data_IF_183207354873
#
_entry.id   IF_183207354873
#
_cell.length_a   1.000
_cell.length_b   1.000
_cell.length_c   1.000
_cell.angle_alpha   90.00
_cell.angle_beta   90.00
_cell.angle_gamma   90.00
#
_symmetry.space_group_name_H-M   'P 1'
#
loop_
_entity.id
_entity.type
_entity.pdbx_description
1 polymer ?
#
# COMPACT_ATOMS: atom_id res chain seq x y z
N UNK A 1 34.77 2.44 -10.21
CA UNK A 1 34.84 1.51 -9.85
C UNK A 1 35.94 1.26 -9.04
N UNK A 2 36.82 1.50 -8.91
CA UNK A 2 37.99 1.16 -8.21
C UNK A 2 37.86 2.66 -6.82
N UNK A 3 37.52 3.37 -6.96
CA UNK A 3 37.89 4.96 -6.03
C UNK A 3 36.18 4.28 -4.95
N UNK A 4 35.41 3.34 -6.15
CA UNK A 4 34.04 3.29 -5.10
C UNK A 4 34.19 2.14 -3.84
N UNK A 5 35.16 1.12 -4.74
CA UNK A 5 35.68 0.11 -3.86
C UNK A 5 36.51 0.24 -2.35
N UNK A 6 37.44 1.67 -2.33
CA UNK A 6 38.05 2.04 -2.06
C UNK A 6 37.23 2.56 -0.63
N UNK A 7 36.54 3.77 -1.23
CA UNK A 7 35.75 4.42 -0.51
C UNK A 7 34.68 3.34 0.38
N UNK A 8 34.23 2.33 -0.11
CA UNK A 8 33.15 1.51 1.06
C UNK A 8 34.29 0.63 2.09
N UNK A 9 35.36 0.40 1.58
CA UNK A 9 36.20 0.09 2.77
C UNK A 9 36.39 0.38 3.80
N UNK A 10 36.83 2.01 3.19
CA UNK A 10 37.24 2.89 4.49
C UNK A 10 36.15 2.90 5.44
N UNK A 11 34.83 3.27 4.80
CA UNK A 11 33.59 3.42 5.14
C UNK A 11 33.24 2.28 6.15
N UNK A 12 33.98 0.77 5.51
CA UNK A 12 33.62 -0.20 6.52
C UNK A 12 34.71 -0.22 7.80
N UNK A 13 35.76 0.19 7.93
CA UNK A 13 36.42 0.20 8.76
C UNK A 13 36.22 1.45 9.93
N UNK A 14 35.36 2.45 9.49
CA UNK A 14 34.81 2.96 10.70
C UNK A 14 33.49 2.68 11.06
N UNK A 15 33.04 2.06 10.48
CA UNK A 15 31.28 1.61 10.91
C UNK A 15 31.55 0.16 11.19
N UNK A 16 32.79 -0.54 11.96
CA UNK A 16 32.84 -1.58 11.88
C UNK A 16 31.34 -2.44 12.51
N UNK A 17 30.75 -1.74 13.74
CA UNK A 17 29.66 -2.47 14.42
C UNK A 17 28.67 -2.26 13.26
N UNK A 18 28.05 -1.30 12.66
CA UNK A 18 27.06 -1.79 11.61
C UNK A 18 27.34 -2.53 10.70
N UNK A 19 28.45 -3.06 10.32
CA UNK A 19 28.29 -3.85 9.26
C UNK A 19 28.41 -5.71 9.78
N UNK A 20 28.86 -5.51 11.26
CA UNK A 20 28.61 -6.80 12.32
C UNK A 20 26.44 -7.00 12.12
N UNK A 21 26.34 -5.76 12.16
CA UNK A 21 24.89 -6.04 12.08
C UNK A 21 24.41 -6.30 10.85
N UNK A 22 25.13 -5.56 9.88
CA UNK A 22 23.86 -6.16 9.03
C UNK A 22 24.87 -7.61 8.20
N UNK A 23 25.80 -7.66 8.30
CA UNK A 23 26.29 -9.37 7.89
C UNK A 23 25.32 -10.07 8.92
N UNK A 24 25.19 -10.06 9.92
CA UNK A 24 25.02 -11.24 10.98
C UNK A 24 23.33 -11.13 10.57
N UNK A 25 22.76 -9.68 10.56
CA UNK A 25 21.16 -9.60 9.81
C UNK A 25 20.32 -10.30 8.41
N UNK A 26 21.74 -9.91 7.14
CA UNK A 26 21.31 -10.55 6.28
C UNK A 26 22.39 -11.67 5.39
N UNK A 27 23.41 -12.08 6.09
CA UNK A 27 24.03 -12.40 5.10
C UNK A 27 23.94 -14.29 5.43
N UNK A 28 23.90 -14.83 4.23
CA UNK A 28 23.52 -16.18 4.87
C UNK A 28 25.16 -16.77 5.18
N UNK A 29 24.63 -17.56 6.10
CA UNK A 29 25.99 -18.61 7.37
C UNK A 29 26.20 -20.25 7.42
N UNK A 30 27.24 -20.45 7.42
CA UNK A 30 27.21 -22.20 7.55
C UNK A 30 27.33 -21.70 9.02
N UNK A 31 27.51 -22.43 9.75
CA UNK A 31 27.60 -22.79 11.07
C UNK A 31 30.13 -22.71 11.45
N UNK A 32 30.62 -22.80 10.11
CA UNK A 32 31.31 -22.86 10.32
C UNK A 32 31.83 -21.01 10.18
N UNK A 33 31.20 -20.55 9.56
CA UNK A 33 31.30 -18.82 9.17
C UNK A 33 31.26 -17.83 10.90
N UNK A 34 30.12 -18.65 11.14
CA UNK A 34 29.77 -17.85 12.90
C UNK A 34 31.00 -18.12 13.68
N UNK A 35 31.65 -19.52 13.63
CA UNK A 35 33.11 -19.36 14.19
C UNK A 35 33.98 -18.49 13.94
N UNK A 36 34.04 -18.18 12.70
CA UNK A 36 35.01 -16.88 12.18
C UNK A 36 34.45 -15.41 13.26
N UNK A 37 33.72 -15.45 13.41
CA UNK A 37 32.73 -13.88 13.59
C UNK A 37 32.63 -13.40 15.29
N UNK A 38 32.72 -15.13 15.61
CA UNK A 38 33.19 -15.19 17.36
C UNK A 38 32.95 -14.74 18.00
N UNK A 39 33.33 -13.29 18.36
CA UNK A 39 32.70 -12.03 19.42
C UNK A 39 32.25 -10.72 18.91
N UNK A 40 31.88 -10.81 18.00
CA UNK A 40 30.90 -9.62 17.30
C UNK A 40 29.93 -9.85 16.83
N UNK A 41 29.24 -11.17 16.92
CA UNK A 41 27.82 -11.55 16.02
C UNK A 41 26.40 -10.97 17.34
N UNK A 42 25.80 -10.33 16.59
CA UNK A 42 24.35 -9.51 16.98
C UNK A 42 23.44 -11.19 17.41
N UNK A 43 23.27 -11.58 18.59
CA UNK A 43 22.71 -12.98 18.29
C UNK A 43 21.22 -12.73 18.47
N UNK A 44 20.52 -11.33 18.87
CA UNK A 44 19.37 -10.69 18.69
C UNK A 44 18.75 -10.95 17.34
N UNK A 45 19.79 -9.90 16.29
CA UNK A 45 19.43 -9.98 15.26
C UNK A 45 19.34 -10.89 14.35
N UNK A 46 20.32 -12.72 14.63
CA UNK A 46 20.92 -13.41 14.13
C UNK A 46 19.80 -14.17 14.24
N UNK A 47 19.21 -14.17 15.17
CA UNK A 47 17.92 -14.83 15.50
C UNK A 47 16.65 -15.05 14.46
N UNK A 48 16.81 -13.79 13.58
CA UNK A 48 15.38 -13.34 13.07
C UNK A 48 16.24 -13.53 11.08
N UNK A 49 17.06 -14.03 11.29
CA UNK A 49 17.96 -13.92 9.94
C UNK A 49 17.18 -15.18 9.32
N UNK A 50 16.44 -14.94 8.26
CA UNK A 50 16.33 -15.79 7.30
C UNK A 50 16.43 -16.39 6.05
N UNK A 51 18.23 -15.88 5.73
CA UNK A 51 19.00 -16.59 5.15
C UNK A 51 19.89 -17.16 5.40
N UNK A 52 19.85 -18.26 7.00
CA UNK A 52 20.04 -18.86 7.70
C UNK A 52 19.09 -20.35 7.63
N UNK A 53 20.08 -21.30 7.21
CA UNK A 53 19.27 -22.78 7.16
C UNK A 53 19.44 -22.95 8.63
N UNK A 54 18.44 -22.61 9.55
CA UNK A 54 18.36 -23.59 10.16
C UNK A 54 17.88 -24.99 11.01
N UNK A 55 18.76 -25.37 11.47
CA UNK A 55 18.58 -27.01 11.87
C UNK A 55 18.51 -27.01 13.37
N UNK A 56 17.63 -28.06 13.59
CA UNK A 56 17.89 -28.20 15.25
C UNK A 56 19.28 -28.79 15.97
N UNK A 57 20.59 -29.06 15.30
CA UNK A 57 21.19 -28.93 15.85
C UNK A 57 21.95 -27.30 15.90
N UNK A 58 21.81 -26.66 15.23
CA UNK A 58 22.44 -25.24 14.96
C UNK A 58 22.14 -24.76 16.42
N UNK A 59 20.50 -25.11 16.78
CA UNK A 59 20.08 -24.03 17.64
C UNK A 59 19.85 -24.74 18.62
N UNK A 60 20.08 -26.61 18.89
CA UNK A 60 20.95 -27.00 20.23
C UNK A 60 22.41 -26.24 20.72
N UNK A 61 23.09 -26.03 19.67
CA UNK A 61 24.37 -25.97 19.83
C UNK A 61 24.51 -24.13 20.40
N UNK A 62 24.02 -23.46 19.82
CA UNK A 62 23.91 -22.09 20.42
C UNK A 62 22.79 -21.59 21.19
N UNK A 63 21.64 -22.35 21.96
CA UNK A 63 20.40 -22.08 22.62
C UNK A 63 20.67 -20.75 23.65
N UNK A 64 21.86 -21.00 24.74
CA UNK A 64 22.27 -20.23 25.41
C UNK A 64 22.48 -18.40 24.84
N UNK A 65 22.80 -18.35 23.66
CA UNK A 65 22.89 -17.12 23.17
C UNK A 65 21.76 -17.00 22.23
N UNK A 66 21.17 -17.92 21.61
CA UNK A 66 19.59 -17.07 20.50
C UNK A 66 19.10 -16.70 21.46
N UNK A 67 17.88 -15.40 21.10
CA UNK A 67 16.95 -14.88 21.34
C UNK A 67 15.73 -15.52 20.79
N UNK A 68 15.11 -16.65 21.31
CA UNK A 68 13.70 -17.22 21.28
C UNK A 68 12.67 -15.98 20.93
N UNK A 69 12.74 -15.26 21.67
CA UNK A 69 11.87 -14.16 21.54
C UNK A 69 12.42 -13.12 22.82
N UNK A 70 11.68 -11.66 22.11
CA UNK A 70 12.14 -10.34 22.23
C UNK A 70 10.83 -9.68 23.11
N UNK A 71 10.06 -9.87 24.05
CA UNK A 71 9.13 -9.78 25.00
C UNK A 71 8.69 -8.21 25.06
N UNK A 72 9.85 -7.23 25.03
CA UNK A 72 9.74 -5.28 24.98
C UNK A 72 9.37 -5.39 23.19
N UNK A 73 9.33 -6.18 22.53
CA UNK A 73 9.58 -5.20 21.30
C UNK A 73 7.85 -5.33 21.38
N UNK A 74 7.06 -4.26 21.23
CA UNK A 74 5.56 -3.61 21.31
C UNK A 74 5.39 -3.23 19.83
N UNK A 75 6.09 -3.33 18.77
CA UNK A 75 5.16 -3.71 17.31
C UNK A 75 5.33 -4.78 16.96
N UNK A 76 4.70 -5.79 17.28
CA UNK A 76 4.35 -7.40 16.68
C UNK A 76 4.41 -7.37 14.81
N UNK A 77 4.30 -6.16 14.36
CA UNK A 77 4.25 -6.42 12.73
C UNK A 77 5.24 -6.06 12.26
N UNK A 78 6.47 -5.43 13.33
CA UNK A 78 7.71 -5.09 12.65
C UNK A 78 8.41 -6.05 12.34
N UNK A 79 8.90 -6.10 10.65
CA UNK A 79 9.43 -7.33 10.15
C UNK A 79 11.22 -7.70 10.36
N UNK A 80 11.59 -6.09 10.84
CA UNK A 80 12.75 -6.34 11.91
C UNK A 80 12.98 -6.70 13.54
N UNK A 81 11.83 -7.26 14.23
CA UNK A 81 11.53 -7.92 15.25
C UNK A 81 12.40 -9.05 15.45
N UNK A 82 13.51 -8.84 16.37
CA UNK A 82 14.73 -9.78 16.59
C UNK A 82 13.82 -11.21 16.48
N UNK A 83 14.13 -12.13 17.18
CA UNK A 83 14.00 -13.38 17.78
C UNK A 83 13.99 -14.62 17.10
N UNK A 84 13.73 -16.16 17.07
CA UNK A 84 13.53 -17.54 16.33
C UNK A 84 11.73 -17.06 16.14
N UNK A 85 11.22 -16.15 17.28
CA UNK A 85 9.91 -16.82 17.06
C UNK A 85 9.13 -15.50 15.80
N UNK A 86 10.07 -14.98 15.74
CA UNK A 86 9.78 -13.44 14.31
C UNK A 86 10.25 -14.42 12.92
N UNK A 87 10.98 -15.54 13.48
CA UNK A 87 11.64 -15.69 11.78
C UNK A 87 10.88 -16.67 11.18
N UNK A 88 10.30 -16.39 9.90
CA UNK A 88 9.69 -17.36 9.02
C UNK A 88 10.23 -18.48 8.29
N UNK A 89 11.25 -19.06 8.95
CA UNK A 89 12.08 -19.85 8.16
C UNK A 89 12.28 -20.82 8.96
N UNK A 90 12.01 -20.79 10.77
CA UNK A 90 12.10 -22.39 11.23
C UNK A 90 11.39 -23.04 11.10
N UNK A 91 11.93 -24.20 11.54
CA UNK A 91 11.03 -25.77 10.75
C UNK A 91 10.46 -26.42 11.95
N UNK A 92 10.09 -27.30 11.90
CA UNK A 92 8.70 -27.80 12.32
C UNK A 92 9.50 -28.53 13.50
N UNK A 93 10.93 -29.25 13.31
CA UNK A 93 11.79 -29.82 14.73
C UNK A 93 12.20 -28.91 15.82
N UNK A 94 12.08 -27.75 15.47
CA UNK A 94 12.56 -27.12 16.34
C UNK A 94 11.55 -26.19 17.10
N UNK A 95 10.17 -26.09 16.41
CA UNK A 95 9.36 -25.45 17.11
C UNK A 95 8.40 -26.95 18.11
N UNK A 96 8.80 -28.03 17.85
CA UNK A 96 8.19 -29.34 18.92
C UNK A 96 9.24 -28.70 20.01
N UNK A 97 10.73 -29.18 19.67
CA UNK A 97 11.73 -28.59 20.65
C UNK A 97 11.77 -27.53 21.48
N UNK A 98 11.46 -26.55 21.33
CA UNK A 98 11.72 -25.62 21.85
C UNK A 98 10.63 -24.51 21.76
N UNK A 99 9.19 -25.01 21.80
CA UNK A 99 7.80 -24.56 21.95
C UNK A 99 7.69 -24.00 23.06
N UNK A 100 7.90 -24.49 24.45
CA UNK A 100 7.92 -23.48 25.32
C UNK A 100 8.95 -22.10 25.64
N UNK A 101 9.84 -22.55 24.84
CA UNK A 101 10.58 -21.08 24.28
C UNK A 101 10.30 -19.60 23.50
N UNK A 102 9.36 -20.11 22.96
CA UNK A 102 8.72 -19.28 21.31
C UNK A 102 7.50 -18.71 21.68
N UNK A 103 7.23 -17.54 21.48
CA UNK A 103 6.12 -16.70 21.17
C UNK A 103 5.18 -17.11 20.11
N UNK A 104 4.07 -17.77 20.74
CA UNK A 104 3.10 -18.76 19.50
C UNK A 104 2.21 -17.79 19.15
N UNK A 105 2.36 -16.32 18.96
CA UNK A 105 1.62 -15.46 18.83
C UNK A 105 2.51 -15.01 17.28
N UNK A 106 3.67 -14.45 17.42
CA UNK A 106 4.83 -14.35 16.54
C UNK A 106 4.57 -15.49 15.33
N UNK A 107 4.61 -16.90 16.35
CA UNK A 107 4.61 -18.16 14.78
C UNK A 107 3.61 -17.77 13.83
N UNK A 108 2.75 -17.96 14.98
CA UNK A 108 1.40 -17.94 14.34
C UNK A 108 0.99 -16.86 13.40
N UNK A 109 1.44 -15.88 13.16
CA UNK A 109 1.55 -14.87 12.56
C UNK A 109 2.03 -14.78 11.37
N UNK A 110 3.37 -15.75 11.42
CA UNK A 110 4.24 -15.47 9.94
C UNK A 110 4.82 -16.71 9.83
N UNK A 111 4.78 -18.05 10.86
CA UNK A 111 4.95 -19.39 10.00
C UNK A 111 5.08 -19.41 8.56
N UNK A 112 5.77 -19.90 7.82
CA UNK A 112 5.82 -20.34 6.24
C UNK A 112 4.72 -21.71 6.21
N UNK A 113 3.71 -21.78 6.17
CA UNK A 113 3.57 -23.27 5.94
C UNK A 113 3.37 -23.61 4.55
N UNK A 114 4.34 -22.77 3.55
CA UNK A 114 4.33 -23.74 2.20
C UNK A 114 5.07 -25.09 2.48
N UNK A 115 4.32 -26.15 1.21
CA UNK A 115 5.17 -27.39 1.22
C UNK A 115 4.91 -27.90 3.09
N UNK A 116 3.91 -27.63 3.71
CA UNK A 116 3.98 -28.37 5.09
C UNK A 116 2.21 -29.29 5.18
N UNK A 117 2.61 -30.25 5.50
CA UNK A 117 1.14 -30.94 6.17
C UNK A 117 0.21 -30.11 7.02
N UNK A 118 -0.75 -29.24 6.88
CA UNK A 118 -1.66 -28.08 7.48
C UNK A 118 -1.91 -28.47 9.00
N UNK A 119 -2.57 -29.81 8.61
CA UNK A 119 -3.61 -30.62 9.26
C UNK A 119 -2.67 -31.33 10.42
N UNK A 120 -1.55 -32.04 10.09
CA UNK A 120 -1.13 -32.82 10.73
C UNK A 120 -0.30 -31.70 11.85
N UNK A 121 0.24 -30.44 11.45
CA UNK A 121 1.02 -29.58 12.23
C UNK A 121 -0.25 -28.66 13.15
N UNK A 122 -1.12 -28.48 12.75
CA UNK A 122 -2.25 -27.53 13.33
C UNK A 122 -2.80 -28.31 15.06
N UNK A 123 -3.08 -29.94 14.35
CA UNK A 123 -4.03 -30.79 15.11
C UNK A 123 -2.36 -31.43 16.80
N UNK A 124 -1.49 -30.72 16.39
CA UNK A 124 -0.88 -31.27 16.97
C UNK A 124 -0.98 -29.85 18.32
N UNK A 125 -1.36 -31.32 19.42
CA UNK A 125 -1.35 -30.77 21.21
C UNK A 125 -0.26 -30.13 21.76
N UNK A 126 1.12 -30.54 20.98
CA UNK A 126 2.12 -29.72 21.86
C UNK A 126 2.65 -28.30 21.32
N UNK A 127 1.78 -28.04 20.25
CA UNK A 127 1.95 -26.56 19.32
C UNK A 127 1.17 -25.72 19.92
N UNK A 128 0.94 -24.73 20.36
CA UNK A 128 -0.12 -23.72 21.00
C UNK A 128 -0.39 -22.78 19.84
N UNK A 129 -0.63 -22.93 18.79
CA UNK A 129 -1.09 -21.98 17.68
C UNK A 129 -2.48 -20.81 17.94
N UNK A 130 -2.25 -19.70 17.89
CA UNK A 130 -2.90 -19.00 18.55
C UNK A 130 -3.95 -18.37 17.15
N UNK A 131 -5.10 -19.20 17.16
CA UNK A 131 -6.16 -18.47 15.97
C UNK A 131 -6.00 -17.43 15.71
N UNK A 132 -6.38 -16.02 16.24
CA UNK A 132 -6.09 -14.63 15.76
C UNK A 132 -5.63 -14.36 15.03
N UNK A 133 -3.62 -14.72 15.24
CA UNK A 133 -2.89 -14.35 14.12
C UNK A 133 -2.32 -15.03 13.64
N UNK A 134 -2.75 -16.31 13.46
CA UNK A 134 -3.33 -17.49 12.31
C UNK A 134 -4.09 -16.68 11.34
N UNK A 135 -5.44 -16.42 11.47
CA UNK A 135 -6.46 -15.93 10.85
C UNK A 135 -5.68 -15.03 9.77
N UNK A 136 -4.74 -14.27 10.31
CA UNK A 136 -3.96 -13.15 9.95
C UNK A 136 -2.50 -13.46 8.77
N UNK A 137 -2.36 -14.76 9.23
CA UNK A 137 -1.12 -15.26 8.42
C UNK A 137 -0.98 -15.35 7.18
N UNK A 138 -0.44 -14.71 6.27
CA UNK A 138 -0.29 -14.92 4.97
C UNK A 138 0.52 -16.01 3.59
N UNK A 139 1.09 -16.98 4.50
CA UNK A 139 1.35 -18.07 3.80
C UNK A 139 0.32 -19.51 3.98
N UNK A 140 -0.68 -19.09 5.16
CA UNK A 140 -1.85 -20.11 5.23
C UNK A 140 -3.01 -20.20 3.93
N UNK A 141 -2.91 -21.60 3.50
CA UNK A 141 -3.87 -21.75 2.27
C UNK A 141 -5.31 -21.73 3.05
N UNK A 142 -6.05 -20.47 2.94
CA UNK A 142 -7.50 -20.40 2.92
C UNK A 142 -8.77 -20.74 1.86
N UNK A 143 -8.31 -22.76 2.38
CA UNK A 143 -9.19 -23.29 1.24
C UNK A 143 -10.69 -23.16 1.94
N UNK A 144 -11.86 -23.58 1.23
CA UNK A 144 -13.54 -23.78 1.83
C UNK A 144 -13.55 -24.85 2.95
N UNK A 145 -12.45 -25.60 2.51
CA UNK A 145 -12.57 -27.34 3.01
C UNK A 145 -11.55 -26.84 4.62
N UNK A 146 -10.50 -25.70 4.58
CA UNK A 146 -9.87 -25.25 5.73
C UNK A 146 -10.58 -24.96 6.58
N UNK A 147 -11.51 -23.61 6.13
CA UNK A 147 -12.46 -23.23 6.76
C UNK A 147 -12.85 -23.77 7.58
N UNK A 148 -13.92 -24.44 6.70
CA UNK A 148 -15.13 -25.29 7.20
C UNK A 148 -14.74 -26.54 8.73
N UNK A 149 -13.47 -27.04 8.64
CA UNK A 149 -12.95 -27.24 9.51
C UNK A 149 -12.51 -26.97 10.99
N UNK A 150 -12.28 -25.42 10.54
CA UNK A 150 -11.56 -24.46 11.56
C UNK A 150 -12.46 -23.12 11.98
N UNK A 151 -14.28 -23.15 11.62
CA UNK A 151 -14.72 -22.11 10.91
C UNK A 151 -15.24 -21.63 13.12
N UNK A 152 -15.10 -22.40 14.08
CA UNK A 152 -14.88 -22.10 15.67
C UNK A 152 -13.58 -21.86 15.97
N UNK A 153 -12.50 -21.80 15.42
CA UNK A 153 -11.41 -21.33 15.72
C UNK A 153 -11.11 -19.87 15.31
N UNK A 154 -10.98 -19.89 14.07
CA UNK A 154 -11.02 -18.84 13.16
C UNK A 154 -11.57 -17.44 13.79
N UNK A 155 -10.71 -16.37 13.88
CA UNK A 155 -11.10 -14.94 14.01
C UNK A 155 -11.54 -14.62 12.94
N UNK A 156 -12.54 -14.58 12.40
CA UNK A 156 -13.51 -13.67 11.47
C UNK A 156 -13.09 -12.88 11.16
N UNK A 157 -13.52 -11.57 12.14
CA UNK A 157 -12.58 -10.06 11.85
C UNK A 157 -10.95 -10.03 11.11
N UNK A 158 -10.00 -10.68 11.21
CA UNK A 158 -9.07 -10.82 10.78
C UNK A 158 -8.69 -11.44 9.64
N UNK A 159 -9.94 -12.90 9.34
CA UNK A 159 -10.37 -13.53 8.35
C UNK A 159 -10.74 -12.72 7.18
N UNK A 160 -11.34 -12.09 7.30
CA UNK A 160 -12.11 -10.81 6.56
C UNK A 160 -11.24 -9.60 5.94
N UNK A 161 -10.18 -9.40 6.92
CA UNK A 161 -9.47 -8.25 6.57
C UNK A 161 -8.28 -8.76 6.32
N UNK A 162 -8.00 -9.96 5.82
CA UNK A 162 -6.85 -10.83 5.51
C UNK A 162 -6.89 -10.90 4.06
N UNK A 163 -6.06 -10.40 3.36
CA UNK A 163 -5.70 -10.27 1.68
C UNK A 163 -5.58 -11.54 0.78
N UNK A 164 -5.17 -13.27 1.58
CA UNK A 164 -5.21 -13.89 0.91
C UNK A 164 -6.52 -15.06 1.01
N UNK A 165 -7.36 -14.42 1.33
CA UNK A 165 -8.90 -15.28 1.03
C UNK A 165 -9.74 -14.98 -0.14
N UNK A 166 -9.27 -15.66 -0.27
CA UNK A 166 -10.22 -16.06 -2.13
C UNK A 166 -11.98 -16.10 -1.51
N UNK A 167 -12.57 -14.83 -1.67
CA UNK A 167 -13.58 -14.75 -0.99
C UNK A 167 -14.76 -15.00 -2.21
N UNK A 168 -15.09 -16.12 -2.73
CA UNK A 168 -16.21 -16.91 -3.80
C UNK A 168 -17.74 -16.62 -2.80
N UNK A 169 -18.71 -16.23 -3.93
CA UNK A 169 -20.10 -16.14 -3.46
C UNK A 169 -20.46 -17.14 -2.61
N UNK A 170 -20.55 -18.83 -2.97
CA UNK A 170 -20.27 -19.37 -2.20
C UNK A 170 -19.81 -19.28 -0.98
N UNK A 171 -18.41 -19.50 -0.62
CA UNK A 171 -18.27 -19.17 0.88
C UNK A 171 -18.99 -17.74 1.97
N UNK A 172 -18.58 -16.42 0.76
CA UNK A 172 -19.55 -15.44 1.07
C UNK A 172 -21.08 -15.86 2.19
N UNK A 173 -22.09 -16.39 0.98
CA UNK A 173 -22.97 -16.91 1.17
C UNK A 173 -23.31 -18.03 2.64
N UNK A 174 -22.38 -18.86 2.58
CA UNK A 174 -22.13 -19.74 3.62
C UNK A 174 -22.12 -19.18 5.37
N UNK A 175 -20.80 -18.23 5.23
CA UNK A 175 -20.48 -18.04 6.38
C UNK A 175 -21.34 -16.45 6.86
N UNK A 176 -22.12 -15.44 5.90
CA UNK A 176 -22.92 -14.53 5.87
C UNK A 176 -22.98 -13.74 7.37
N UNK A 177 -23.46 -14.43 8.23
CA UNK A 177 -23.79 -14.26 9.30
C UNK A 177 -22.35 -14.14 10.58
N UNK A 178 -21.39 -14.48 9.81
CA UNK A 178 -19.58 -14.54 10.78
C UNK A 178 -18.80 -13.46 10.24
N UNK A 179 -19.30 -13.07 8.63
CA UNK A 179 -18.43 -12.11 7.92
C UNK A 179 -18.64 -10.43 8.83
N UNK A 180 -17.46 -10.02 9.15
CA UNK A 180 -16.99 -8.82 9.01
C UNK A 180 -17.47 -7.36 7.65
N UNK A 181 -18.52 -7.30 7.47
CA UNK A 181 -18.91 -5.97 6.37
C UNK A 181 -18.41 -4.71 6.00
N UNK A 182 -17.90 -4.64 7.18
CA UNK A 182 -16.87 -3.28 6.95
C UNK A 182 -15.66 -3.84 6.32
N UNK A 183 -15.20 -4.68 7.13
CA UNK A 183 -13.79 -5.36 6.38
C UNK A 183 -13.90 -5.40 5.12
N UNK A 184 -14.93 -6.51 4.81
CA UNK A 184 -14.65 -7.13 3.14
C UNK A 184 -15.34 -5.77 2.31
N UNK A 185 -16.36 -4.42 2.73
CA UNK A 185 -16.25 -3.72 2.14
C UNK A 185 -15.05 -2.68 1.53
N UNK A 186 -13.95 -2.83 1.80
CA UNK A 186 -13.14 -2.34 1.95
C UNK A 186 -11.72 -3.55 0.55
N UNK A 187 -12.35 -4.52 0.00
CA UNK A 187 -12.04 -5.44 -0.51
C UNK A 187 -12.28 -5.63 -1.89
N UNK A 188 -11.36 -5.10 -2.56
CA UNK A 188 -11.57 -5.07 -3.94
C UNK A 188 -11.28 -5.88 -5.45
N UNK A 189 -11.20 -7.41 -4.31
CA UNK A 189 -11.41 -8.63 -5.16
C UNK A 189 -12.27 -9.35 -4.58
N UNK A 190 -13.59 -9.08 -4.33
CA UNK A 190 -14.84 -9.55 -4.44
C UNK A 190 -15.55 -9.74 -5.61
N UNK A 191 -16.21 -10.87 -5.61
CA UNK A 191 -17.25 -11.40 -6.45
C UNK A 191 -18.10 -10.28 -6.92
N UNK A 192 -17.60 -8.84 -7.46
CA UNK A 192 -18.70 -7.58 -7.75
C UNK A 192 -19.01 -7.88 -9.10
N UNK A 193 -20.59 -7.99 -8.64
CA UNK A 193 -21.42 -7.79 -9.59
C UNK A 193 -22.80 -7.12 -9.42
N UNK A 194 -23.73 -6.53 -10.53
CA UNK A 194 -24.98 -5.82 -9.60
C UNK A 194 -25.77 -6.89 -8.83
N UNK A 195 -26.02 -8.31 -9.25
CA UNK A 195 -26.68 -9.08 -8.68
C UNK A 195 -26.06 -9.78 -7.48
N UNK A 196 -24.45 -9.37 -6.87
CA UNK A 196 -24.10 -9.42 -5.02
C UNK A 196 -23.99 -8.28 -4.77
N UNK A 197 -24.10 -7.19 -5.41
CA UNK A 197 -24.16 -5.72 -4.36
C UNK A 197 -25.50 -5.73 -4.16
N UNK A 198 -26.87 -5.95 -4.55
CA UNK A 198 -28.04 -5.89 -4.45
C UNK A 198 -28.29 -6.78 -3.36
N UNK A 199 -27.97 -8.01 -3.46
CA UNK A 199 -28.16 -9.24 -2.23
C UNK A 199 -27.44 -8.75 -1.02
N UNK A 200 -26.40 -8.26 -1.12
CA UNK A 200 -25.59 -7.95 0.33
C UNK A 200 -25.81 -5.94 0.36
N UNK A 201 -26.64 -5.66 0.10
CA UNK A 201 -26.55 -3.99 -0.08
C UNK A 201 -26.63 -3.77 1.49
N UNK A 202 -27.59 -4.25 2.35
CA UNK A 202 -27.78 -4.07 3.90
C UNK A 202 -26.77 -4.09 4.33
N UNK A 203 -25.33 -5.16 4.24
CA UNK A 203 -24.91 -5.63 4.82
C UNK A 203 -23.18 -4.53 4.64
N UNK A 204 -23.37 -4.27 3.61
CA UNK A 204 -22.18 -3.49 2.88
C UNK A 204 -22.33 -2.17 3.46
N UNK A 205 -20.73 -1.93 3.53
CA UNK A 205 -20.51 -0.25 4.40
C UNK A 205 -19.97 0.60 2.98
N UNK A 206 -21.38 1.38 2.83
CA UNK A 206 -21.03 2.18 1.85
C UNK A 206 -19.97 3.18 1.65
N UNK A 207 -19.66 3.85 3.01
CA UNK A 207 -18.69 4.17 3.09
C UNK A 207 -17.34 3.78 2.54
N UNK A 208 -16.90 2.84 3.14
CA UNK A 208 -15.74 1.76 2.77
C UNK A 208 -15.90 1.48 1.39
N UNK A 209 -17.03 1.20 0.82
CA UNK A 209 -17.05 1.20 -1.13
C UNK A 209 -16.57 2.28 -1.50
N UNK A 210 -16.30 3.31 -0.98
CA UNK A 210 -15.97 4.71 -1.39
C UNK A 210 -14.48 4.28 -2.03
N UNK A 211 -13.60 3.70 -1.09
CA UNK A 211 -11.97 3.36 -1.05
C UNK A 211 -12.09 1.92 -2.05
N UNK A 212 -13.36 1.47 -2.53
CA UNK A 212 -13.13 0.55 -2.83
C UNK A 212 -12.58 0.77 -4.55
N UNK A 213 -11.47 0.04 -5.28
CA UNK A 213 -11.21 0.67 -6.88
C UNK A 213 -12.03 -1.38 -7.21
N UNK A 214 -12.19 -1.86 -6.82
CA UNK A 214 -12.72 -3.27 -7.37
C UNK A 214 -14.21 -3.14 -7.53
N UNK A 215 -14.77 -2.13 -6.68
CA UNK A 215 -16.36 -2.26 -6.95
C UNK A 215 -16.59 -0.90 -7.84
N UNK A 216 -17.38 -1.10 -8.97
CA UNK A 216 -17.58 -0.18 -9.89
C UNK A 216 -18.74 0.81 -9.82
N UNK A 217 -18.85 2.07 -9.34
CA UNK A 217 -19.59 3.35 -9.06
C UNK A 217 -19.85 3.67 -10.38
N UNK A 218 -21.50 3.80 -10.29
CA UNK A 218 -21.84 4.39 -11.71
C UNK A 218 -22.68 5.66 -10.62
N UNK A 219 -23.41 6.40 -11.90
CA UNK A 219 -24.16 7.70 -11.35
C UNK A 219 -25.82 7.11 -10.95
N UNK A 220 -26.04 6.08 -11.00
CA UNK A 220 -27.21 6.00 -10.08
C UNK A 220 -26.77 5.35 -8.82
N UNK A 221 -26.00 4.74 -8.77
CA UNK A 221 -25.43 4.05 -6.77
C UNK A 221 -24.83 5.50 -6.56
N UNK A 222 -24.05 6.58 -7.25
CA UNK A 222 -23.50 7.99 -6.54
C UNK A 222 -25.06 8.33 -6.32
N UNK A 223 -26.15 8.92 -6.60
CA UNK A 223 -27.37 9.35 -6.34
C UNK A 223 -27.74 8.88 -5.54
N UNK A 224 -28.02 7.40 -5.31
CA UNK A 224 -28.51 6.72 -4.56
C UNK A 224 -28.29 6.95 -3.03
N UNK A 225 -26.83 6.82 -2.80
CA UNK A 225 -25.75 7.01 -2.05
C UNK A 225 -25.03 7.88 -1.72
N UNK A 226 -25.17 9.02 -2.06
CA UNK A 226 -24.44 10.59 -1.77
C UNK A 226 -24.70 11.02 -0.10
N UNK A 227 -25.35 10.36 0.55
CA UNK A 227 -25.48 10.48 1.83
C UNK A 227 -24.40 10.16 2.74
N UNK A 228 -23.94 8.56 2.26
CA UNK A 228 -23.45 7.82 3.07
C UNK A 228 -21.86 7.52 2.38
N UNK A 229 -21.68 8.27 0.97
CA UNK A 229 -20.54 8.06 0.37
C UNK A 229 -19.52 8.80 1.16
N UNK A 230 -18.11 8.79 1.09
CA UNK A 230 -17.09 9.21 1.45
C UNK A 230 -16.84 10.14 0.24
N UNK A 231 -17.13 11.49 -0.53
CA UNK A 231 -16.54 12.17 -1.32
C UNK A 231 -15.20 12.63 -2.04
N UNK A 232 -13.98 12.78 -0.96
CA UNK A 232 -12.71 13.03 -1.01
C UNK A 232 -12.15 11.40 -0.95
N UNK A 233 -12.67 10.22 -0.62
CA UNK A 233 -12.20 9.21 -1.56
C UNK A 233 -12.80 8.79 -2.82
N UNK A 234 -14.09 8.61 -2.78
CA UNK A 234 -14.82 8.19 -4.35
C UNK A 234 -14.20 9.20 -5.22
N UNK A 235 -13.59 10.59 -5.13
CA UNK A 235 -13.08 11.53 -6.16
C UNK A 235 -11.20 10.79 -6.73
N UNK A 236 -10.70 9.98 -5.55
CA UNK A 236 -9.53 9.22 -6.20
C UNK A 236 -9.76 8.21 -6.71
N UNK A 237 -11.63 7.26 -6.28
CA UNK A 237 -11.46 5.78 -6.41
C UNK A 237 -11.30 6.07 -8.13
N UNK A 238 -10.24 4.98 -8.66
CA UNK A 238 -10.17 4.58 -10.15
C UNK A 238 -11.11 3.32 -10.49
N UNK A 239 -12.07 2.80 -9.43
CA UNK A 239 -13.28 2.04 -10.20
C UNK A 239 -14.60 2.87 -10.55
N UNK A 240 -14.65 4.16 -10.25
CA UNK A 240 -15.87 4.99 -10.77
C UNK A 240 -15.98 5.18 -12.45
N UNK A 241 -16.69 5.16 -13.01
CA UNK A 241 -16.94 5.26 -13.82
C UNK A 241 -16.93 6.24 -14.58
N UNK A 242 -16.09 7.26 -14.92
CA UNK A 242 -16.09 8.64 -14.77
C UNK A 242 -16.52 9.47 -16.32
N UNK A 243 -17.34 10.30 -15.83
CA UNK A 243 -17.69 11.02 -16.79
C UNK A 243 -17.97 12.80 -16.58
N UNK A 244 -17.93 13.26 -17.97
CA UNK A 244 -18.18 14.87 -17.70
C UNK A 244 -19.31 15.36 -17.06
N UNK A 245 -20.53 14.15 -17.57
CA UNK A 245 -21.80 14.41 -17.00
C UNK A 245 -22.03 14.09 -15.25
N UNK A 246 -21.19 13.08 -14.72
CA UNK A 246 -21.10 12.51 -13.64
C UNK A 246 -20.16 13.85 -12.63
N UNK A 247 -19.30 14.22 -12.90
CA UNK A 247 -18.42 15.65 -12.72
C UNK A 247 -19.18 17.02 -12.55
N UNK A 248 -20.18 16.67 -13.21
CA UNK A 248 -21.12 18.05 -13.52
C UNK A 248 -22.04 17.89 -12.78
N UNK A 249 -22.68 16.74 -12.76
CA UNK A 249 -23.96 16.48 -11.82
C UNK A 249 -23.42 16.76 -10.23
N UNK A 250 -22.52 16.73 -10.01
CA UNK A 250 -21.74 15.84 -8.18
C UNK A 250 -20.76 16.58 -8.28
N UNK A 251 -20.29 17.58 -9.36
CA UNK A 251 -18.47 18.11 -8.79
C UNK A 251 -18.80 19.38 -8.24
N UNK A 252 -20.04 20.43 -8.71
CA UNK A 252 -20.87 21.47 -8.11
C UNK A 252 -21.97 22.00 -9.02
N UNK A 253 -22.44 22.84 -8.85
CA UNK A 253 -23.94 23.85 -9.79
C UNK A 253 -22.86 25.31 -9.41
N UNK A 254 -22.09 25.58 -10.85
CA UNK A 254 -21.30 27.24 -10.48
C UNK A 254 -19.96 26.90 -9.33
N UNK A 255 -18.73 26.44 -9.51
CA UNK A 255 -17.95 25.85 -8.77
C UNK A 255 -17.57 27.28 -8.25
N UNK A 256 -18.12 28.59 -7.38
CA UNK A 256 -17.12 28.93 -6.25
C UNK A 256 -16.18 28.81 -6.23
N UNK A 257 -14.91 29.45 -6.72
CA UNK A 257 -13.39 28.11 -6.04
C UNK A 257 -13.00 28.99 -4.78
N UNK A 258 -14.13 29.70 -4.10
CA UNK A 258 -13.59 30.69 -2.39
C UNK A 258 -14.76 29.89 -1.50
N UNK A 259 -15.31 28.87 -2.00
CA UNK A 259 -15.79 28.23 -0.76
C UNK A 259 -15.16 27.56 0.34
N UNK A 260 -14.82 27.68 0.83
CA UNK A 260 -13.86 27.39 2.16
C UNK A 260 -14.32 26.22 3.20
N UNK A 261 -16.08 26.12 2.88
CA UNK A 261 -16.76 25.45 3.51
C UNK A 261 -15.89 23.86 2.98
N UNK A 262 -14.56 23.20 3.26
CA UNK A 262 -14.23 22.45 2.78
C UNK A 262 -14.91 20.97 3.36
N UNK A 263 -15.68 21.07 4.59
CA UNK A 263 -16.21 19.80 5.48
C UNK A 263 -17.85 19.69 5.10
N UNK A 264 -18.45 20.18 4.50
CA UNK A 264 -19.85 19.66 4.37
C UNK A 264 -20.33 19.21 2.74
N UNK A 265 -19.87 20.16 1.55
CA UNK A 265 -20.20 19.65 0.46
C UNK A 265 -20.21 18.10 0.34
N UNK A 266 -21.51 17.35 -0.52
CA UNK A 266 -21.50 16.36 -0.72
C UNK A 266 -21.41 15.90 -2.02
N UNK A 267 -20.09 16.23 -2.19
CA UNK A 267 -19.36 16.69 -3.46
C UNK A 267 -18.34 16.16 -4.05
N UNK A 268 -17.96 15.88 -5.37
CA UNK A 268 -16.49 15.43 -5.65
C UNK A 268 -15.26 16.52 -4.69
N UNK A 269 -13.86 16.16 -4.40
CA UNK A 269 -12.87 17.30 -4.29
C UNK A 269 -12.47 17.28 -5.20
N UNK A 270 -11.99 18.58 -5.39
CA UNK A 270 -11.14 18.78 -6.57
C UNK A 270 -9.71 18.98 -6.80
N UNK A 271 -8.81 18.70 -5.91
CA UNK A 271 -7.26 18.33 -5.96
C UNK A 271 -7.31 16.84 -6.10
N UNK A 272 -8.80 16.24 -5.11
CA UNK A 272 -8.51 14.36 -5.73
C UNK A 272 -8.90 13.99 -6.57
N UNK A 273 -9.97 14.83 -7.48
CA UNK A 273 -10.25 14.41 -9.03
C UNK A 273 -9.10 15.04 -10.03
N UNK A 274 -8.08 15.93 -9.80
CA UNK A 274 -7.18 16.59 -10.21
C UNK A 274 -5.50 15.41 -10.69
N UNK A 275 -5.96 14.27 -9.39
CA UNK A 275 -4.72 13.68 -9.33
C UNK A 275 -5.37 12.18 -9.69
N UNK A 276 -6.30 11.77 -9.67
CA UNK A 276 -6.80 10.76 -9.90
C UNK A 276 -6.96 10.26 -11.19
N UNK A 277 -6.10 9.04 -11.84
CA UNK A 277 -5.45 8.71 -13.12
C UNK A 277 -6.32 8.33 -13.68
N UNK A 278 -7.69 7.94 -13.23
CA UNK A 278 -8.98 7.67 -13.68
C UNK A 278 -10.08 8.56 -14.84
N UNK A 279 -9.52 9.54 -14.79
CA UNK A 279 -10.44 10.20 -15.22
C UNK A 279 -10.05 10.36 -16.40
N UNK A 280 -11.00 11.24 -17.84
CA UNK A 280 -10.61 10.99 -19.19
C UNK A 280 -10.02 11.78 -19.65
N UNK A 281 -8.77 12.29 -19.10
CA UNK A 281 -7.53 13.40 -19.53
C UNK A 281 -6.77 13.26 -20.54
N UNK A 282 -7.51 12.35 -21.40
CA UNK A 282 -6.88 11.99 -22.78
C UNK A 282 -7.91 12.84 -23.79
N UNK A 283 -8.87 12.48 -23.37
CA UNK A 283 -10.21 13.25 -24.78
C UNK A 283 -9.59 14.98 -24.03
N UNK A 284 -9.41 15.17 -25.31
CA UNK A 284 -8.99 16.40 -25.12
C UNK A 284 -10.45 17.50 -25.03
N UNK A 285 -11.28 17.17 -25.45
CA UNK A 285 -12.88 17.85 -24.88
C UNK A 285 -12.86 18.16 -23.32
N UNK A 286 -12.72 16.86 -22.54
CA UNK A 286 -12.95 16.18 -21.06
C UNK A 286 -11.72 17.55 -21.04
N UNK A 287 -10.61 17.52 -21.01
CA UNK A 287 -9.32 18.12 -20.92
C UNK A 287 -9.78 19.50 -21.21
N UNK A 288 -9.56 20.11 -21.95
CA UNK A 288 -10.46 21.47 -22.48
C UNK A 288 -11.18 22.42 -21.00
N UNK A 289 -12.49 21.31 -21.10
CA UNK A 289 -13.36 21.67 -20.44
C UNK A 289 -13.15 21.20 -18.57
N UNK A 290 -12.38 20.41 -17.81
CA UNK A 290 -12.04 20.93 -16.63
C UNK A 290 -11.05 21.46 -16.14
N UNK A 291 -9.96 21.44 -17.42
CA UNK A 291 -8.39 21.56 -16.95
C UNK A 291 -8.40 23.27 -16.26
N UNK A 292 -8.97 23.87 -17.30
CA UNK A 292 -9.28 25.60 -16.30
C UNK A 292 -9.48 25.33 -14.95
N UNK A 293 -10.75 24.55 -14.40
CA UNK A 293 -11.08 24.64 -13.01
C UNK A 293 -9.98 24.15 -12.34
N UNK A 294 -9.20 23.28 -12.22
CA UNK A 294 -8.07 22.46 -11.40
C UNK A 294 -7.04 23.72 -11.98
N UNK A 295 -6.54 24.24 -12.09
CA UNK A 295 -5.88 25.23 -12.47
C UNK A 295 -5.71 26.48 -11.62
N UNK A 296 -7.53 26.77 -11.03
CA UNK A 296 -7.71 27.80 -10.31
C UNK A 296 -7.68 27.58 -8.71
N UNK A 297 -7.97 26.25 -8.18
CA UNK A 297 -8.06 25.69 -6.89
C UNK A 297 -7.18 25.59 -6.22
N UNK A 298 -5.46 25.46 -6.90
CA UNK A 298 -4.70 25.08 -5.80
C UNK A 298 -2.97 24.52 -6.86
N UNK A 299 -2.08 25.27 -6.82
CA UNK A 299 -0.57 24.73 -6.55
C UNK A 299 -0.51 23.60 -8.17
N UNK A 300 -1.52 23.11 -8.77
CA UNK A 300 -1.17 21.95 -10.42
C UNK A 300 -0.40 20.95 -9.54
N UNK A 301 -0.27 20.45 -8.43
CA UNK A 301 0.73 19.25 -7.76
C UNK A 301 0.07 18.07 -8.33
N UNK A 302 -1.49 18.26 -7.92
CA UNK A 302 -2.16 17.07 -8.64
C UNK A 302 -1.99 16.73 -9.80
N UNK A 303 -2.38 17.92 -10.80
CA UNK A 303 -2.56 17.68 -12.48
C UNK A 303 -1.23 17.16 -12.80
N UNK A 304 0.20 17.45 -11.65
CA UNK A 304 1.24 17.29 -11.80
C UNK A 304 1.82 15.62 -12.36
N UNK A 305 1.22 15.31 -10.60
CA UNK A 305 1.64 13.66 -9.69
C UNK A 305 0.57 12.89 -10.54
N UNK A 306 -0.59 13.25 -11.47
CA UNK A 306 -1.17 12.42 -11.94
C UNK A 306 -0.70 11.77 -13.67
N UNK A 307 -0.51 10.38 -13.33
CA UNK A 307 0.42 9.45 -14.48
C UNK A 307 -0.85 9.10 -15.56
N UNK A 308 -1.92 9.60 -15.43
CA UNK A 308 -3.15 9.26 -16.63
C UNK A 308 -2.95 10.54 -17.46
N UNK A 309 -2.72 11.54 -17.15
CA UNK A 309 -2.57 12.67 -17.98
C UNK A 309 -1.17 12.55 -19.00
N UNK A 310 -1.62 11.90 -20.66
CA UNK A 310 -0.47 12.26 -21.36
C UNK A 310 -0.29 13.81 -21.73
N UNK A 311 0.79 14.47 -21.30
CA UNK A 311 1.28 15.62 -21.57
C UNK A 311 1.97 16.18 -23.17
N UNK A 312 0.99 16.70 -23.74
CA UNK A 312 1.52 17.02 -25.03
C UNK A 312 1.71 18.72 -25.34
N UNK A 313 2.31 19.02 -26.32
CA UNK A 313 2.59 20.30 -26.50
C UNK A 313 1.28 21.63 -26.10
N UNK A 314 0.20 20.63 -27.12
CA UNK A 314 -1.31 20.89 -27.03
C UNK A 314 -1.63 21.48 -25.80
N UNK A 315 -1.75 20.45 -25.03
CA UNK A 315 -2.05 20.44 -23.22
C UNK A 315 -1.60 21.56 -22.64
N UNK A 316 -0.23 21.90 -22.82
CA UNK A 316 0.93 22.23 -22.39
C UNK A 316 0.24 23.98 -23.05
N UNK A 317 0.15 24.73 -23.98
CA UNK A 317 -0.18 25.53 -24.40
C UNK A 317 -1.91 26.36 -24.18
N UNK A 318 -2.93 25.00 -23.56
CA UNK A 318 -4.04 25.55 -23.18
C UNK A 318 -3.56 26.03 -21.98
N UNK A 319 -2.82 25.18 -21.20
CA UNK A 319 -2.87 25.68 -19.68
C UNK A 319 -1.82 26.72 -19.66
N UNK A 320 -1.07 27.54 -20.92
CA UNK A 320 -0.38 28.85 -20.60
C UNK A 320 -1.64 29.36 -20.51
N UNK A 321 -2.28 29.67 -21.99
CA UNK A 321 -3.42 30.06 -22.30
C UNK A 321 -4.48 30.71 -21.07
N UNK A 322 -5.06 29.33 -20.39
CA UNK A 322 -5.74 29.56 -19.13
C UNK A 322 -4.99 30.43 -18.37
N UNK A 323 -3.47 30.25 -17.95
CA UNK A 323 -2.97 30.83 -16.97
C UNK A 323 -2.98 32.23 -16.95
N UNK A 324 -2.37 32.70 -18.53
CA UNK A 324 -2.34 33.79 -18.39
C UNK A 324 -3.26 34.95 -18.88
N UNK A 325 -4.15 34.44 -19.08
CA UNK A 325 -5.85 35.11 -18.58
C UNK A 325 -6.62 34.63 -17.37
N UNK A 326 -5.82 34.09 -16.32
CA UNK A 326 -6.44 33.54 -14.95
C UNK A 326 -5.37 35.35 -14.20
N UNK A 327 -3.94 35.13 -14.14
CA UNK A 327 -3.35 36.20 -13.91
C UNK A 327 -3.45 37.52 -14.50
N UNK A 328 -3.83 37.77 -15.64
CA UNK A 328 -4.79 39.39 -15.80
C UNK A 328 -5.63 39.65 -15.08
N UNK A 329 -6.80 38.48 -14.36
CA UNK A 329 -8.02 39.09 -13.47
C UNK A 329 -7.55 39.17 -11.75
N UNK A 330 -6.30 39.27 -11.80
CA UNK A 330 -5.65 40.04 -10.66
C UNK A 330 -5.87 38.98 -9.03
N UNK A 331 -5.85 37.57 -9.10
CA UNK A 331 -5.43 37.03 -7.75
C UNK A 331 -4.36 36.59 -7.47
N UNK A 332 -3.66 37.36 -6.98
CA UNK A 332 -2.08 37.51 -5.98
C UNK A 332 -2.12 36.57 -5.45
N UNK A 333 -2.30 35.29 -5.61
CA UNK A 333 -2.16 33.52 -4.73
C UNK A 333 -0.57 33.80 -3.76
N UNK A 334 -0.47 33.37 -2.48
CA UNK A 334 0.26 33.55 -1.72
C UNK A 334 1.34 31.87 -2.44
N UNK A 335 2.92 32.32 -2.44
CA UNK A 335 3.52 31.32 -3.21
C UNK A 335 3.56 30.28 -1.85
N UNK A 336 3.28 28.98 -2.70
CA UNK A 336 3.53 27.72 -1.51
C UNK A 336 5.02 26.93 -1.47
N UNK A 337 4.89 26.94 -0.50
CA UNK A 337 6.88 26.17 -0.88
C UNK A 337 5.92 24.70 -1.09
N UNK A 338 6.89 23.96 -1.49
CA UNK A 338 6.64 22.85 -2.25
C UNK A 338 7.82 22.13 -2.16
N UNK A 339 8.00 21.00 -0.87
CA UNK A 339 9.00 19.70 -1.47
C UNK A 339 8.80 18.63 -1.75
N UNK A 340 9.71 17.83 -2.34
CA UNK A 340 9.78 16.95 -3.46
C UNK A 340 8.27 16.69 -3.62
N UNK A 341 8.60 17.17 -4.61
CA UNK A 341 7.21 16.97 -6.04
C UNK A 341 7.49 15.41 -7.33
N UNK A 342 6.77 14.61 -7.56
CA UNK A 342 6.74 14.14 -8.32
C UNK A 342 6.44 14.18 -9.75
N UNK A 343 6.86 14.46 -10.79
CA UNK A 343 6.58 14.97 -12.35
C UNK A 343 6.63 13.80 -12.78
N UNK A 344 5.44 13.21 -13.42
CA UNK A 344 5.66 11.94 -14.26
C UNK A 344 5.12 12.70 -15.94
N UNK A 345 6.52 11.82 -16.16
CA UNK A 345 6.46 12.40 -17.72
C UNK A 345 6.70 10.96 -18.79
N UNK A 346 5.14 10.69 -19.62
CA UNK A 346 5.67 9.60 -20.40
C UNK A 346 6.44 9.51 -21.36
N UNK A 347 7.39 8.71 -21.56
CA UNK A 347 8.24 8.79 -22.67
C UNK A 347 8.00 8.60 -24.28
N UNK A 348 6.59 8.08 -24.34
CA UNK A 348 6.35 8.13 -25.57
C UNK A 348 5.69 9.58 -26.39
N UNK A 349 5.61 10.60 -25.38
CA UNK A 349 5.64 11.80 -26.29
C UNK A 349 6.76 11.90 -26.79
N UNK A 350 6.26 12.61 -28.34
CA UNK A 350 7.09 12.97 -29.62
C UNK A 350 7.72 14.20 -29.15
N UNK A 351 7.89 14.58 -27.98
CA UNK A 351 8.83 15.64 -27.26
C UNK A 351 9.93 15.34 -26.74
N UNK A 352 10.89 15.74 -27.13
CA UNK A 352 12.53 15.69 -26.70
C UNK A 352 12.29 15.71 -25.13
N UNK A 353 12.67 14.62 -24.34
CA UNK A 353 12.62 14.74 -23.05
C UNK A 353 12.81 15.56 -22.34
N UNK A 354 14.13 16.56 -22.57
CA UNK A 354 14.98 17.41 -21.94
C UNK A 354 13.57 19.10 -22.56
N UNK A 355 13.00 18.98 -23.46
CA UNK A 355 11.75 20.08 -23.99
C UNK A 355 10.71 19.97 -23.03
N UNK A 356 10.17 18.45 -22.75
CA UNK A 356 8.92 18.38 -22.10
C UNK A 356 8.92 19.02 -20.41
N UNK A 357 10.09 18.37 -20.08
CA UNK A 357 10.35 18.89 -18.16
C UNK A 357 10.92 20.59 -18.57
N UNK A 358 11.41 20.78 -19.47
CA UNK A 358 12.31 22.40 -19.43
C UNK A 358 10.32 23.33 -19.94
N UNK A 359 9.59 22.85 -20.56
CA UNK A 359 8.37 23.60 -21.03
C UNK A 359 7.24 23.76 -19.99
N UNK A 360 7.02 22.51 -19.33
CA UNK A 360 6.35 22.20 -17.95
C UNK A 360 7.09 22.84 -16.76
N UNK A 361 8.62 22.90 -16.57
CA UNK A 361 8.84 24.06 -15.66
C UNK A 361 8.79 25.61 -15.42
N UNK A 362 8.79 25.50 -16.93
CA UNK A 362 8.87 27.24 -17.14
C UNK A 362 7.20 27.59 -16.75
N UNK A 363 6.25 26.74 -16.84
CA UNK A 363 4.83 27.05 -16.58
C UNK A 363 4.81 27.07 -15.10
N UNK A 364 5.51 26.48 -14.33
CA UNK A 364 5.41 26.40 -12.78
C UNK A 364 6.28 26.90 -12.15
N UNK A 365 7.24 27.08 -12.27
CA UNK A 365 8.54 27.77 -11.76
C UNK A 365 8.17 29.47 -10.81
N UNK A 366 7.35 29.77 -11.92
CA UNK A 366 7.08 31.16 -11.17
C UNK A 366 6.35 31.26 -9.93
N UNK A 367 5.82 30.11 -9.82
CA UNK A 367 4.90 29.52 -8.69
C UNK A 367 5.05 28.87 -7.60
N UNK A 368 6.32 28.24 -7.81
CA UNK A 368 7.15 27.72 -6.17
C UNK A 368 8.54 28.25 -5.93
N UNK A 369 8.75 28.84 -4.94
CA UNK A 369 10.30 28.72 -4.11
C UNK A 369 10.60 26.94 -4.16
N UNK A 370 11.62 26.67 -4.84
CA UNK A 370 11.83 25.10 -4.65
C UNK A 370 13.62 25.01 -4.56
N UNK A 371 13.72 24.35 -3.01
CA UNK A 371 15.06 23.88 -2.75
C UNK A 371 15.45 22.26 -3.71
N UNK A 372 14.78 22.02 -4.08
CA UNK A 372 14.44 20.47 -4.28
C UNK A 372 13.64 19.97 -5.94
N UNK A 373 13.77 19.53 -7.01
CA UNK A 373 12.83 18.67 -7.88
C UNK A 373 13.49 17.45 -8.28
N UNK A 374 12.42 16.29 -8.20
CA UNK A 374 12.72 14.85 -8.98
C UNK A 374 11.68 14.85 -10.11
N UNK A 375 12.33 14.51 -11.23
CA UNK A 375 11.63 14.15 -12.40
C UNK A 375 11.43 12.50 -12.74
N UNK A 376 10.35 11.95 -12.61
CA UNK A 376 9.87 10.58 -12.68
C UNK A 376 9.34 9.94 -14.23
N UNK A 377 10.29 9.11 -15.24
CA UNK A 377 9.90 8.81 -16.25
C UNK A 377 9.37 7.65 -15.94
N UNK A 378 7.69 7.97 -16.67
CA UNK A 378 7.05 6.46 -16.39
C UNK A 378 7.29 5.48 -17.60
N UNK A 379 7.86 4.24 -17.49
CA UNK A 379 8.53 3.26 -18.53
C UNK A 379 7.00 2.15 -18.14
N UNK A 380 5.68 2.74 -18.91
CA UNK A 380 5.09 1.67 -19.20
C UNK A 380 5.28 1.26 -20.81
#
# INVERSE_FOLDING_TARGET
MIESKYYLKELFKENKGLIFQLITKYYSFELTDLLKLNKNVDWMLLSNNENILWSIDFVKEYKDKLCFDHLAWYNFEDPQRPGLSSNSKINLDILKKYSNKLSWEMVSWNFDFYNTNIDLILENKNLFWNWYYLSRNKTLVWSEDFIDKYQYEISWDDLCSNGKVNWTESLIKKYEKKLNWDSLSFKENLPWSSSFFLKYETQLNINNLSWNNGFSWNEELIEKYKENINWEHLSENTGVQWSSDLIERFGCENFDVFDNERHLSKKFGCFELSKNPSLPWNDINFFLKFIHFYILDCDFSGLISNNGINWCEMKIKICEMKWTNFQRDKVILPKRNLKNIDFYINKNNELDENKAGEIIWNIISPLIDIEEVIFIFNNK
#
